data_IF_871122149791
#
_entry.id   IF_871122149791
#
_cell.length_a   1.000
_cell.length_b   1.000
_cell.length_c   1.000
_cell.angle_alpha   90.00
_cell.angle_beta   90.00
_cell.angle_gamma   90.00
#
_symmetry.space_group_name_H-M   'P 1'
#
loop_
_entity.id
_entity.type
_entity.pdbx_description
1 polymer ?
#
# COMPACT_ATOMS: atom_id res chain seq x y z
N UNK A 1 16.84 -65.29 -37.53
CA UNK A 1 16.96 -64.40 -36.52
C UNK A 1 16.12 -62.90 -36.49
N UNK A 2 14.99 -62.23 -35.99
CA UNK A 2 14.34 -61.45 -36.41
C UNK A 2 14.38 -60.91 -35.41
N UNK A 3 14.67 -59.86 -34.38
CA UNK A 3 14.77 -59.09 -33.33
C UNK A 3 13.36 -58.40 -33.31
N UNK A 4 12.11 -58.76 -31.94
CA UNK A 4 11.45 -57.85 -32.19
C UNK A 4 11.35 -56.59 -31.81
N UNK A 5 10.83 -55.35 -32.33
CA UNK A 5 11.17 -53.73 -31.91
C UNK A 5 9.94 -53.44 -31.21
N UNK A 6 10.41 -53.50 -29.90
CA UNK A 6 8.89 -53.54 -28.94
C UNK A 6 8.97 -51.31 -28.89
N UNK A 7 8.28 -51.00 -30.16
CA UNK A 7 7.89 -49.63 -29.63
C UNK A 7 7.01 -49.10 -28.28
N UNK A 8 7.44 -48.54 -27.62
CA UNK A 8 7.28 -48.20 -26.00
C UNK A 8 6.43 -46.66 -26.10
N UNK A 9 5.44 -46.71 -26.37
CA UNK A 9 5.25 -44.93 -26.54
C UNK A 9 4.70 -44.27 -25.28
N UNK A 10 5.59 -43.42 -24.55
CA UNK A 10 5.27 -42.63 -23.88
C UNK A 10 4.43 -41.45 -24.02
N UNK A 11 3.34 -41.77 -23.71
CA UNK A 11 2.14 -40.64 -23.37
C UNK A 11 3.04 -39.79 -22.72
N UNK A 12 3.95 -38.63 -22.85
CA UNK A 12 4.00 -37.53 -21.75
C UNK A 12 3.06 -37.06 -21.89
N UNK A 13 2.43 -36.77 -20.93
CA UNK A 13 1.22 -36.42 -19.98
C UNK A 13 1.52 -35.02 -19.93
N UNK A 14 1.94 -34.02 -20.80
CA UNK A 14 2.56 -32.72 -20.69
C UNK A 14 1.30 -31.68 -19.39
N UNK A 15 1.68 -31.70 -18.17
CA UNK A 15 0.95 -30.72 -17.29
C UNK A 15 1.89 -29.70 -17.84
N UNK A 16 0.92 -28.63 -18.72
CA UNK A 16 1.34 -27.48 -18.68
C UNK A 16 0.52 -26.77 -17.46
N UNK A 17 1.57 -26.51 -16.84
CA UNK A 17 1.94 -25.51 -15.65
C UNK A 17 1.44 -24.25 -16.73
N UNK A 18 0.12 -23.83 -16.76
CA UNK A 18 -0.67 -22.74 -17.31
C UNK A 18 -0.03 -21.67 -16.00
N UNK A 19 1.34 -21.21 -15.60
CA UNK A 19 1.54 -20.11 -14.93
C UNK A 19 0.29 -19.32 -15.12
N UNK A 20 -0.66 -19.33 -14.76
CA UNK A 20 -1.77 -18.03 -14.68
C UNK A 20 -1.05 -17.13 -14.50
N UNK A 21 -0.77 -15.75 -15.98
CA UNK A 21 -0.03 -14.74 -15.49
C UNK A 21 -1.20 -14.13 -14.45
N UNK A 22 -0.77 -13.75 -13.58
CA UNK A 22 -1.14 -12.86 -12.21
C UNK A 22 -2.06 -11.69 -13.09
N UNK A 23 -3.40 -11.37 -12.96
CA UNK A 23 -4.39 -10.86 -13.87
C UNK A 23 -3.89 -9.71 -13.11
N UNK A 24 -3.53 -9.21 -13.56
CA UNK A 24 -2.90 -7.16 -13.22
C UNK A 24 -4.59 -6.81 -13.10
N UNK A 25 -4.68 -5.86 -12.21
CA UNK A 25 -5.84 -5.05 -11.84
C UNK A 25 -5.51 -4.07 -10.62
N UNK A 26 -6.17 -3.18 -10.10
CA UNK A 26 -6.32 -2.55 -8.75
C UNK A 26 -7.66 -2.76 -8.10
N UNK A 27 -8.83 -3.33 -8.95
CA UNK A 27 -10.01 -3.57 -9.07
C UNK A 27 -10.22 -4.88 -8.68
N UNK A 28 -10.86 -5.74 -7.96
CA UNK A 28 -11.24 -7.11 -7.79
C UNK A 28 -12.75 -7.04 -7.14
N UNK A 29 -13.22 -7.98 -7.47
CA UNK A 29 -14.50 -8.31 -7.37
C UNK A 29 -14.43 -9.77 -6.53
N UNK A 30 -14.99 -9.37 -5.17
CA UNK A 30 -15.17 -10.52 -4.24
C UNK A 30 -16.46 -11.27 -4.34
N UNK A 31 -16.82 -12.37 -4.21
CA UNK A 31 -17.72 -13.28 -4.12
C UNK A 31 -17.88 -14.35 -3.12
N UNK A 32 -19.01 -14.34 -2.41
CA UNK A 32 -18.88 -15.60 -1.33
C UNK A 32 -20.13 -16.57 -1.20
N UNK A 33 -20.11 -16.98 -0.43
CA UNK A 33 -21.81 -17.88 0.16
C UNK A 33 -22.90 -17.77 0.77
N UNK A 34 -22.39 -16.28 1.21
CA UNK A 34 -23.21 -15.58 2.39
C UNK A 34 -23.75 -14.55 2.24
N UNK A 35 -23.15 -13.42 0.87
CA UNK A 35 -24.04 -12.08 0.50
C UNK A 35 -24.48 -12.26 -0.84
N UNK A 36 -25.83 -11.78 -1.10
CA UNK A 36 -26.24 -11.79 -2.19
C UNK A 36 -25.78 -11.01 -2.90
N UNK A 37 -25.28 -9.90 -2.96
CA UNK A 37 -24.34 -8.61 -3.37
C UNK A 37 -22.63 -8.68 -3.41
N UNK A 38 -22.03 -8.67 -4.16
CA UNK A 38 -20.52 -8.69 -4.44
C UNK A 38 -19.77 -8.05 -3.68
N UNK A 39 -18.78 -8.39 -2.73
CA UNK A 39 -17.74 -7.13 -2.19
C UNK A 39 -16.73 -6.81 -3.64
N UNK A 40 -16.40 -5.40 -3.16
CA UNK A 40 -14.85 -4.88 -4.26
C UNK A 40 -14.09 -4.64 -3.62
N UNK A 41 -12.65 -4.86 -3.72
CA UNK A 41 -11.27 -4.67 -2.92
C UNK A 41 -10.87 -3.69 -4.25
N UNK A 42 -10.20 -2.30 -4.24
CA UNK A 42 -9.66 -1.54 -4.68
C UNK A 42 -8.10 -0.81 -3.94
N UNK A 43 -7.01 -1.27 -4.52
CA UNK A 43 -5.80 -1.03 -4.13
C UNK A 43 -5.18 0.75 -4.65
N UNK A 44 -5.42 1.12 -3.50
CA UNK A 44 -4.71 2.84 -3.22
C UNK A 44 -4.06 3.44 -2.98
N UNK A 45 -3.18 4.58 -3.31
CA UNK A 45 -2.02 4.91 -3.27
C UNK A 45 -1.88 6.70 -2.41
N UNK A 46 -1.10 6.66 -1.64
CA UNK A 46 -1.52 7.81 -0.91
C UNK A 46 -0.73 8.71 -1.40
N UNK A 47 -1.36 9.65 -2.65
CA UNK A 47 -0.42 10.32 -3.46
C UNK A 47 -1.75 11.46 -3.92
N UNK A 48 -1.22 12.68 -4.31
CA UNK A 48 -2.21 13.94 -4.95
C UNK A 48 -1.65 14.14 -6.55
N UNK A 49 -1.18 13.18 -6.88
CA UNK A 49 -0.95 12.80 -8.83
C UNK A 49 -2.22 12.97 -9.23
N UNK A 50 -2.32 13.69 -10.17
CA UNK A 50 -4.26 13.84 -11.20
C UNK A 50 -4.12 12.40 -11.89
N UNK A 51 -2.29 11.43 -12.24
CA UNK A 51 -2.96 10.45 -13.44
C UNK A 51 -3.27 9.48 -12.33
N UNK A 52 -3.50 9.16 -11.28
CA UNK A 52 -4.13 8.03 -10.19
C UNK A 52 -5.61 8.41 -10.12
N UNK A 53 -6.17 9.67 -10.56
CA UNK A 53 -7.47 9.81 -10.35
C UNK A 53 -8.05 9.54 -11.83
N UNK A 54 -7.42 9.73 -12.68
CA UNK A 54 -7.84 9.56 -14.32
C UNK A 54 -8.47 8.22 -14.65
N UNK A 55 -8.95 7.54 -13.40
CA UNK A 55 -9.97 6.08 -13.51
C UNK A 55 -11.03 6.25 -14.22
N UNK A 56 -12.00 5.46 -14.80
CA UNK A 56 -13.00 5.08 -15.02
C UNK A 56 -14.12 5.36 -13.95
N UNK A 57 -15.52 5.52 -14.26
CA UNK A 57 -16.50 6.02 -13.67
C UNK A 57 -17.15 4.70 -13.09
N UNK A 58 -16.58 3.87 -13.49
CA UNK A 58 -16.59 1.94 -12.63
C UNK A 58 -16.51 2.10 -11.54
N UNK A 59 -15.51 2.95 -11.15
CA UNK A 59 -15.28 2.48 -9.61
C UNK A 59 -15.93 2.95 -8.39
N UNK A 60 -16.22 4.61 -9.12
CA UNK A 60 -17.68 4.96 -8.13
C UNK A 60 -18.95 4.25 -8.66
N UNK A 61 -19.23 3.43 -9.76
CA UNK A 61 -20.18 2.26 -9.65
C UNK A 61 -20.59 1.50 -8.92
N UNK A 62 -18.96 0.72 -8.73
CA UNK A 62 -18.74 -0.03 -7.84
C UNK A 62 -19.08 0.08 -6.13
N UNK A 63 -18.35 1.30 -5.62
CA UNK A 63 -18.81 1.50 -4.57
C UNK A 63 -20.14 1.79 -4.20
N UNK A 64 -21.26 2.46 -5.33
CA UNK A 64 -22.17 2.94 -5.08
C UNK A 64 -22.81 1.39 -4.88
N UNK A 65 -22.37 0.53 -5.74
CA UNK A 65 -23.30 -0.65 -5.46
C UNK A 65 -23.26 -1.62 -4.10
N UNK A 66 -22.24 -1.58 -3.01
CA UNK A 66 -22.00 -1.70 -1.81
C UNK A 66 -22.73 -0.78 -0.68
N UNK A 67 -22.62 -1.63 0.53
CA UNK A 67 -23.34 -1.08 1.48
C UNK A 67 -22.63 -0.25 2.06
N UNK A 68 -21.42 -0.15 2.08
CA UNK A 68 -20.22 0.42 2.99
C UNK A 68 -18.78 0.92 2.42
N UNK A 69 -17.99 2.00 2.69
CA UNK A 69 -16.66 1.36 2.15
C UNK A 69 -16.06 1.24 3.30
N UNK A 70 -15.01 0.39 3.41
CA UNK A 70 -13.78 0.06 3.83
C UNK A 70 -12.63 0.33 4.04
N UNK A 71 -12.07 1.20 4.50
CA UNK A 71 -10.32 1.79 4.73
C UNK A 71 -9.35 1.17 5.24
N UNK A 72 -8.17 1.46 5.66
CA UNK A 72 -7.23 0.93 6.39
C UNK A 72 -7.41 1.70 7.74
N UNK A 73 -7.90 3.13 7.80
CA UNK A 73 -7.96 3.74 9.02
C UNK A 73 -8.80 5.41 8.50
N UNK A 74 -9.69 5.77 8.89
CA UNK A 74 -10.66 6.70 9.14
C UNK A 74 -9.81 7.73 9.82
N UNK A 75 -8.80 8.21 9.04
CA UNK A 75 -7.57 9.02 9.25
C UNK A 75 -8.09 10.44 9.76
N UNK A 76 -9.19 11.09 9.57
CA UNK A 76 -10.13 11.93 9.96
C UNK A 76 -10.80 11.88 11.35
N UNK A 77 -10.85 11.12 11.71
CA UNK A 77 -11.24 10.49 12.89
C UNK A 77 -10.47 9.95 14.08
N UNK A 78 -9.38 10.26 13.44
CA UNK A 78 -8.16 10.21 14.68
C UNK A 78 -7.70 11.41 15.59
N UNK A 79 -7.25 11.02 16.26
CA UNK A 79 -7.56 12.39 17.37
C UNK A 79 -5.45 12.53 17.28
N UNK A 80 -5.69 14.25 16.95
CA UNK A 80 -4.60 14.25 16.60
C UNK A 80 -3.54 14.35 17.70
N UNK A 81 -3.28 14.92 18.79
CA UNK A 81 -2.57 14.23 19.86
C UNK A 81 -1.89 13.12 20.11
N UNK A 82 -3.21 12.20 20.11
CA UNK A 82 -2.81 10.94 19.95
C UNK A 82 -1.55 10.43 18.92
N UNK A 83 -2.06 10.45 17.81
CA UNK A 83 -1.19 10.73 16.19
C UNK A 83 0.06 10.97 16.57
N UNK A 84 0.45 12.78 16.77
CA UNK A 84 1.26 13.29 17.68
C UNK A 84 2.22 12.32 18.62
N UNK A 85 1.59 11.89 19.68
CA UNK A 85 2.51 11.38 20.25
C UNK A 85 3.25 10.27 19.98
N UNK A 86 2.38 9.23 18.94
CA UNK A 86 2.73 8.20 18.87
C UNK A 86 3.83 8.09 17.48
N UNK A 87 4.10 9.67 16.67
CA UNK A 87 4.76 9.74 16.10
C UNK A 87 6.40 10.68 16.53
N UNK A 88 6.29 10.45 17.99
CA UNK A 88 7.79 10.68 18.41
C UNK A 88 8.44 9.59 19.40
N UNK A 89 9.84 10.27 19.35
CA UNK A 89 10.75 8.78 20.32
C UNK A 89 9.85 8.74 21.73
N UNK A 90 10.44 8.09 22.17
CA UNK A 90 9.95 7.65 23.64
C UNK A 90 10.89 8.85 24.50
N UNK A 91 12.14 7.86 23.78
CA UNK A 91 13.91 8.52 24.50
C UNK A 91 14.89 9.46 23.66
N UNK A 92 15.25 10.09 23.71
CA UNK A 92 16.32 10.40 23.08
C UNK A 92 15.74 11.87 21.84
N UNK A 93 16.54 11.90 21.20
CA UNK A 93 16.45 12.98 19.47
C UNK A 93 16.87 12.20 18.84
N UNK A 94 16.64 12.22 17.54
CA UNK A 94 17.10 12.53 16.14
C UNK A 94 18.72 12.23 16.23
N UNK A 95 19.48 13.86 16.90
CA UNK A 95 20.80 13.83 16.80
C UNK A 95 21.48 13.10 17.48
N UNK A 96 20.83 12.28 18.69
CA UNK A 96 21.82 11.51 19.20
C UNK A 96 22.60 10.32 18.32
N UNK A 97 21.90 10.35 17.01
CA UNK A 97 21.89 8.95 16.52
C UNK A 97 22.46 9.74 14.71
N UNK A 98 22.99 10.92 14.82
CA UNK A 98 23.25 11.57 13.51
C UNK A 98 24.72 11.68 14.22
N UNK A 99 25.77 12.04 12.95
CA UNK A 99 27.49 12.67 13.05
C UNK A 99 26.89 14.16 13.09
N UNK A 100 27.60 14.84 13.38
CA UNK A 100 27.20 16.13 13.05
C UNK A 100 27.39 16.71 11.02
N UNK A 101 28.05 16.34 10.62
CA UNK A 101 27.95 16.48 9.55
C UNK A 101 26.37 16.07 8.76
N UNK A 102 25.84 14.89 9.15
CA UNK A 102 24.71 14.18 8.88
C UNK A 102 23.52 15.01 9.27
N UNK A 103 23.81 15.50 10.55
CA UNK A 103 22.73 16.47 11.01
C UNK A 103 22.77 17.46 10.28
N UNK A 104 23.94 18.28 10.48
CA UNK A 104 23.78 19.67 8.97
C UNK A 104 23.48 19.19 8.03
N UNK A 105 23.29 18.22 6.91
CA UNK A 105 22.89 17.71 5.91
C UNK A 105 21.31 17.57 5.91
N UNK A 106 20.95 16.90 7.00
CA UNK A 106 19.50 16.74 7.27
C UNK A 106 18.47 18.01 7.25
N UNK A 107 19.28 18.82 8.57
CA UNK A 107 18.76 19.95 8.77
C UNK A 107 18.36 20.94 7.57
N UNK A 108 19.65 21.23 6.47
CA UNK A 108 19.64 21.55 5.03
C UNK A 108 18.43 21.37 4.38
N UNK A 109 18.24 19.77 4.28
CA UNK A 109 17.24 19.42 3.34
C UNK A 109 15.76 19.72 4.18
N UNK A 110 15.37 20.08 5.57
CA UNK A 110 14.34 20.16 6.19
C UNK A 110 14.19 21.24 6.04
N UNK A 111 15.18 22.56 6.20
CA UNK A 111 15.50 23.85 5.63
C UNK A 111 14.75 23.90 4.17
N UNK A 112 15.41 23.51 3.53
CA UNK A 112 14.91 23.39 1.93
C UNK A 112 13.42 23.09 1.97
N UNK A 113 13.31 22.02 1.89
CA UNK A 113 11.95 21.37 1.76
C UNK A 113 10.53 21.59 2.72
N UNK A 114 11.02 22.06 3.77
CA UNK A 114 9.59 22.71 4.65
C UNK A 114 9.58 23.81 5.06
N UNK A 115 10.87 24.67 4.71
CA UNK A 115 10.93 25.85 5.22
C UNK A 115 11.12 26.11 6.85
N UNK A 116 11.56 24.67 7.75
CA UNK A 116 11.60 24.96 8.96
C UNK A 116 13.18 23.90 8.97
N UNK A 117 13.56 24.83 10.89
CA UNK A 117 14.68 23.35 11.09
C UNK A 117 15.12 22.24 11.55
N UNK A 118 15.71 21.33 11.61
CA UNK A 118 15.19 19.82 12.07
C UNK A 118 15.51 20.07 13.20
N UNK A 119 15.88 21.29 14.37
CA UNK A 119 15.17 21.17 15.54
C UNK A 119 14.38 21.33 16.10
N UNK A 120 13.26 21.72 15.37
CA UNK A 120 11.65 21.16 16.02
C UNK A 120 11.13 20.03 15.60
N UNK A 121 11.72 19.51 14.51
CA UNK A 121 11.40 17.69 14.69
C UNK A 121 12.84 16.62 15.19
N UNK A 122 13.13 17.52 16.23
CA UNK A 122 14.11 16.52 16.80
C UNK A 122 13.89 15.08 17.37
N UNK A 123 12.52 15.05 18.04
CA UNK A 123 11.74 14.63 18.39
C UNK A 123 10.81 13.37 18.00
N UNK A 124 10.90 13.42 16.59
CA UNK A 124 9.92 12.77 15.34
C UNK A 124 10.98 11.70 15.17
N UNK A 125 10.34 10.74 14.83
CA UNK A 125 11.00 9.46 14.35
C UNK A 125 11.37 9.74 13.26
N UNK A 126 12.49 9.05 12.92
CA UNK A 126 13.09 9.23 11.54
C UNK A 126 12.32 8.36 10.35
N UNK A 127 11.74 7.55 10.68
CA UNK A 127 10.50 7.29 9.88
C UNK A 127 9.62 8.07 9.12
N UNK A 128 8.96 9.04 10.32
CA UNK A 128 7.92 10.26 9.61
C UNK A 128 8.85 11.60 9.33
N UNK A 129 9.92 11.46 9.48
CA UNK A 129 10.70 12.53 8.92
C UNK A 129 10.96 12.34 7.50
N UNK A 130 11.34 11.24 6.99
CA UNK A 130 11.19 10.91 6.02
C UNK A 130 10.42 10.83 4.96
N UNK A 131 9.22 10.58 5.75
CA UNK A 131 7.78 10.57 4.81
C UNK A 131 7.15 12.17 4.74
N UNK A 132 8.06 13.07 5.55
CA UNK A 132 7.41 14.26 5.66
C UNK A 132 8.37 15.09 4.39
N UNK A 133 9.70 14.50 4.32
CA UNK A 133 10.57 15.04 3.06
C UNK A 133 9.91 14.90 1.30
N UNK A 134 9.62 13.42 1.94
CA UNK A 134 8.72 12.89 0.59
C UNK A 134 7.30 13.55 0.00
N UNK A 135 6.74 13.88 1.18
CA UNK A 135 5.54 14.58 0.67
C UNK A 135 6.07 16.08 0.54
N UNK A 136 6.87 16.78 0.65
CA UNK A 136 6.96 17.88 0.10
C UNK A 136 7.83 18.08 -1.25
N UNK A 137 8.13 16.70 -2.28
CA UNK A 137 8.70 16.12 -3.14
C UNK A 137 7.42 15.86 -4.27
N UNK A 138 6.12 15.36 -3.62
CA UNK A 138 4.87 15.11 -4.63
C UNK A 138 4.45 15.78 -4.87
N UNK A 139 3.64 15.54 -6.10
CA UNK A 139 2.81 16.42 -6.83
C UNK A 139 1.60 16.77 -6.15
N UNK A 140 0.71 18.17 -5.73
CA UNK A 140 -0.35 18.15 -5.08
C UNK A 140 -1.33 18.80 -6.26
N UNK A 141 -1.58 18.13 -7.18
CA UNK A 141 -2.45 18.25 -7.98
C UNK A 141 -4.01 17.91 -7.56
N UNK A 142 -4.37 17.34 -7.12
CA UNK A 142 -5.23 17.05 -6.26
C UNK A 142 -5.78 17.32 -4.89
N UNK A 143 -7.06 17.90 -4.75
CA UNK A 143 -7.31 18.21 -3.18
C UNK A 143 -6.76 17.38 -1.87
N UNK A 144 -7.23 15.91 -2.63
CA UNK A 144 -6.91 15.39 -1.55
C UNK A 144 -5.95 13.99 -1.46
N UNK A 145 -5.11 13.25 -1.40
CA UNK A 145 -4.69 12.41 -1.61
C UNK A 145 -5.38 10.92 -1.44
N UNK A 146 -5.60 10.06 -2.64
CA UNK A 146 -6.48 9.21 -3.20
C UNK A 146 -7.50 8.51 -2.29
N UNK A 147 -6.78 8.00 -1.32
CA UNK A 147 -7.63 7.37 0.31
C UNK A 147 -8.52 8.23 0.02
N UNK A 148 -7.87 9.20 1.05
CA UNK A 148 -8.68 10.69 1.65
C UNK A 148 -9.95 10.93 1.24
N UNK A 149 -9.67 11.27 -0.87
CA UNK A 149 -10.76 11.15 -1.34
C UNK A 149 -12.18 10.59 -1.26
N UNK A 150 -11.86 9.07 -1.58
CA UNK A 150 -12.61 8.39 -1.25
C UNK A 150 -13.58 8.06 -0.07
N UNK A 151 -12.89 8.14 1.01
CA UNK A 151 -13.48 8.80 2.60
C UNK A 151 -14.47 9.83 2.23
N UNK A 152 -14.28 11.00 1.40
CA UNK A 152 -14.90 11.99 1.00
C UNK A 152 -16.02 11.83 0.31
N UNK A 153 -15.39 10.84 -0.80
CA UNK A 153 -17.04 10.55 -1.53
C UNK A 153 -17.85 9.76 -0.80
N UNK A 154 -17.32 8.79 -0.28
CA UNK A 154 -18.28 8.04 0.33
C UNK A 154 -19.07 8.38 1.78
N UNK A 155 -18.94 9.71 2.12
CA UNK A 155 -19.67 10.85 2.88
C UNK A 155 -20.60 11.15 2.10
N UNK A 156 -20.45 11.84 0.89
CA UNK A 156 -21.03 12.37 0.18
C UNK A 156 -21.94 11.69 -0.38
N UNK A 157 -21.76 10.52 -0.20
CA UNK A 157 -22.51 9.33 -0.66
C UNK A 157 -23.73 8.70 0.40
N UNK A 158 -23.74 8.86 1.57
CA UNK A 158 -24.08 8.87 2.86
C UNK A 158 -23.84 7.34 2.98
N UNK A 159 -22.72 6.72 2.86
CA UNK A 159 -21.98 5.42 3.12
C UNK A 159 -21.78 5.29 4.54
N UNK A 160 -21.59 4.35 5.19
CA UNK A 160 -21.00 3.85 6.31
C UNK A 160 -20.05 3.79 6.03
N UNK A 161 -18.71 3.97 6.90
CA UNK A 161 -17.25 4.18 6.54
C UNK A 161 -16.69 2.98 7.91
N UNK A 162 -16.22 1.86 7.16
CA UNK A 162 -15.13 0.86 8.73
C UNK A 162 -13.65 1.31 8.61
N UNK A 163 -13.56 1.12 9.78
CA UNK A 163 -12.02 1.21 9.60
C UNK A 163 -11.74 -0.63 9.60
N UNK A 164 -10.11 -0.89 8.38
CA UNK A 164 -9.96 -2.34 8.74
C UNK A 164 -8.84 -2.55 9.77
N UNK A 165 -7.90 -1.19 10.35
CA UNK A 165 -6.79 -1.35 11.38
C UNK A 165 -7.19 -0.31 12.45
N UNK A 166 -6.39 -0.25 13.42
CA UNK A 166 -6.30 0.50 14.37
C UNK A 166 -5.40 1.28 13.81
N UNK A 167 -4.71 2.85 14.16
CA UNK A 167 -3.71 3.90 14.14
C UNK A 167 -2.37 2.84 14.87
N UNK A 168 -2.47 2.37 16.16
CA UNK A 168 -1.61 1.55 16.91
C UNK A 168 -0.61 0.40 16.23
N UNK A 169 -1.87 -0.17 15.10
CA UNK A 169 -0.95 -1.34 14.35
C UNK A 169 -0.32 -1.08 13.24
N UNK A 170 -0.47 0.30 12.95
CA UNK A 170 0.46 0.72 11.76
C UNK A 170 1.49 1.61 12.40
N UNK A 171 1.67 2.16 13.50
CA UNK A 171 2.73 2.55 14.38
C UNK A 171 3.95 1.38 15.25
N UNK A 172 2.92 0.45 15.44
CA UNK A 172 3.26 -0.59 15.98
C UNK A 172 4.07 -1.25 15.13
N UNK A 173 4.13 -1.49 14.05
CA UNK A 173 4.95 -2.11 12.75
C UNK A 173 6.32 -1.10 12.22
N UNK A 174 5.94 0.29 12.57
CA UNK A 174 7.04 1.32 12.64
C UNK A 174 7.92 1.03 13.52
N UNK A 175 7.73 0.93 14.85
CA UNK A 175 8.29 0.74 15.66
C UNK A 175 9.11 -0.58 16.04
N UNK A 176 8.98 -1.67 15.14
CA UNK A 176 9.44 -2.89 14.95
C UNK A 176 11.32 -2.34 14.48
N UNK A 177 11.60 -1.68 13.81
CA UNK A 177 12.14 -1.05 13.22
C UNK A 177 12.84 -0.24 14.21
N UNK A 178 14.43 -0.38 14.74
CA UNK A 178 15.08 0.27 15.56
C UNK A 178 15.40 1.98 15.09
N UNK A 179 15.62 2.90 16.10
CA UNK A 179 15.74 4.03 15.52
C UNK A 179 17.33 4.05 14.81
N UNK A 180 17.85 3.25 14.99
CA UNK A 180 19.32 3.45 14.02
C UNK A 180 18.63 3.03 12.58
N UNK A 181 18.05 2.11 12.43
CA UNK A 181 17.79 0.99 11.51
C UNK A 181 17.07 2.49 10.52
N UNK A 182 16.17 3.03 11.26
CA UNK A 182 15.16 4.43 10.43
C UNK A 182 15.64 5.65 10.16
N UNK A 183 17.11 5.73 11.14
CA UNK A 183 18.10 6.66 10.19
C UNK A 183 18.87 6.72 9.06
N UNK A 184 19.29 5.18 9.47
CA UNK A 184 20.11 4.45 8.11
C UNK A 184 19.00 4.62 6.83
N UNK A 185 17.49 4.20 6.65
CA UNK A 185 16.63 4.57 5.80
C UNK A 185 16.76 5.79 5.30
N UNK A 186 16.53 6.68 6.09
CA UNK A 186 16.71 8.61 6.11
C UNK A 186 17.70 8.86 5.25
N UNK A 187 18.84 8.70 5.86
CA UNK A 187 20.09 9.08 5.66
C UNK A 187 20.51 8.80 4.10
N UNK A 188 20.33 7.16 3.95
CA UNK A 188 20.48 6.64 2.70
C UNK A 188 19.18 7.23 1.13
N UNK A 189 18.47 7.53 1.79
CA UNK A 189 17.28 8.40 0.89
C UNK A 189 17.73 9.52 0.38
N UNK A 190 18.64 10.34 1.52
CA UNK A 190 19.35 11.58 1.19
C UNK A 190 20.02 11.59 0.32
N UNK A 191 21.24 10.76 -0.07
CA UNK A 191 22.29 10.88 -0.58
C UNK A 191 22.22 10.02 -1.62
N UNK A 192 21.06 8.78 -2.28
CA UNK A 192 21.02 8.45 -3.17
C UNK A 192 21.17 8.82 -4.44
N UNK A 193 21.98 9.05 -5.28
CA UNK A 193 21.52 9.66 -6.61
C UNK A 193 20.89 8.89 -7.63
N UNK A 194 21.04 7.52 -7.39
CA UNK A 194 20.80 6.67 -9.04
C UNK A 194 19.40 6.53 -8.18
N UNK A 195 19.49 6.10 -7.16
CA UNK A 195 17.72 5.96 -6.71
C UNK A 195 16.96 7.06 -5.98
N UNK A 196 16.98 8.79 -6.66
CA UNK A 196 16.73 9.69 -6.22
C UNK A 196 14.86 9.17 -6.15
N UNK A 197 14.61 9.65 -4.86
CA UNK A 197 13.20 9.94 -4.47
C UNK A 197 12.31 10.29 -5.71
N UNK A 198 12.36 11.35 -5.99
CA UNK A 198 11.80 11.46 -7.81
C UNK A 198 11.74 10.48 -9.06
N UNK A 199 12.70 9.50 -9.18
CA UNK A 199 12.77 8.74 -9.85
C UNK A 199 12.10 7.50 -9.27
N UNK A 200 11.77 7.24 -8.18
CA UNK A 200 11.21 6.19 -7.38
C UNK A 200 9.89 6.51 -7.41
N UNK A 201 9.54 7.82 -7.29
CA UNK A 201 7.73 7.99 -7.22
C UNK A 201 7.46 7.86 -8.41
N UNK A 202 8.41 8.49 -9.55
CA UNK A 202 7.61 8.25 -11.15
C UNK A 202 7.52 6.88 -11.88
N UNK A 203 8.59 5.84 -11.14
CA UNK A 203 8.06 4.58 -11.49
C UNK A 203 6.55 3.64 -10.46
N UNK A 204 6.59 4.36 -9.33
CA UNK A 204 5.41 3.99 -8.62
C UNK A 204 4.51 4.27 -9.07
N UNK A 205 4.28 5.80 -9.72
CA UNK A 205 3.29 5.83 -10.44
C UNK A 205 2.80 5.61 -11.66
N UNK A 206 3.38 4.98 -12.83
CA UNK A 206 4.00 4.78 -13.71
C UNK A 206 2.95 3.25 -14.00
N UNK A 207 3.55 2.03 -12.96
CA UNK A 207 2.96 1.06 -12.41
C UNK A 207 2.43 0.91 -11.67
N UNK A 208 1.45 2.10 -11.04
CA UNK A 208 0.22 1.85 -10.56
C UNK A 208 -0.42 2.27 -11.57
N UNK A 209 -0.65 3.23 -12.69
CA UNK A 209 -1.48 3.76 -13.84
C UNK A 209 -1.65 2.13 -14.70
N UNK A 210 -0.62 1.58 -14.82
CA UNK A 210 -0.44 0.47 -15.36
C UNK A 210 -1.06 -0.44 -14.51
N UNK A 211 -1.62 -0.34 -13.93
CA UNK A 211 -2.25 -1.41 -12.94
C UNK A 211 -1.28 -2.65 -12.89
N UNK A 212 -0.02 -2.76 -12.71
CA UNK A 212 1.26 -3.91 -12.67
C UNK A 212 1.84 -4.10 -11.42
N UNK A 213 0.98 -4.67 -11.01
CA UNK A 213 0.99 -5.57 -9.61
C UNK A 213 2.10 -5.92 -9.03
N UNK A 214 2.80 -6.44 -9.65
CA UNK A 214 4.31 -7.46 -9.90
C UNK A 214 5.37 -6.26 -9.38
N UNK A 215 5.20 -5.22 -10.69
CA UNK A 215 6.15 -4.15 -10.56
C UNK A 215 6.00 -3.35 -8.93
N UNK A 216 4.37 -2.99 -8.82
CA UNK A 216 4.12 -1.94 -7.63
C UNK A 216 4.70 -2.69 -6.22
N UNK A 217 4.61 -4.59 -6.49
CA UNK A 217 5.35 -5.39 -5.36
C UNK A 217 6.84 -5.29 -5.28
N UNK A 218 7.30 -5.18 -6.48
CA UNK A 218 9.16 -4.98 -6.21
C UNK A 218 9.47 -3.86 -6.23
N UNK A 219 8.66 -2.71 -6.41
CA UNK A 219 8.84 -1.64 -6.07
C UNK A 219 9.14 -1.12 -4.51
N UNK A 220 8.19 -2.01 -3.85
CA UNK A 220 8.16 -2.03 -2.50
C UNK A 220 8.91 -3.05 -2.06
N UNK A 221 9.81 -3.96 -2.61
CA UNK A 221 10.41 -4.57 -2.01
C UNK A 221 11.94 -3.66 -1.98
N UNK A 222 12.29 -3.40 -2.98
CA UNK A 222 13.16 -2.91 -3.31
C UNK A 222 13.73 -1.36 -2.67
N UNK A 223 12.75 -1.09 -2.03
CA UNK A 223 13.32 -0.24 -0.76
C UNK A 223 14.33 -0.84 0.01
N UNK A 224 15.36 -0.04 0.94
CA UNK A 224 16.31 -0.15 1.64
C UNK A 224 16.02 -0.61 3.06
N UNK A 225 14.37 -1.01 3.08
CA UNK A 225 13.62 -1.65 4.32
C UNK A 225 14.34 -2.90 4.15
N UNK A 226 14.72 -2.65 5.83
CA UNK A 226 14.94 -4.51 6.64
C UNK A 226 13.72 -5.50 6.31
N UNK A 227 13.94 -6.35 6.23
CA UNK A 227 13.33 -7.81 5.58
C UNK A 227 12.27 -8.06 6.92
N UNK A 228 12.89 -7.77 7.85
CA UNK A 228 11.82 -8.11 9.24
C UNK A 228 10.75 -7.00 9.18
N UNK A 229 11.28 -5.50 8.62
CA UNK A 229 10.17 -4.55 8.57
C UNK A 229 8.83 -4.88 7.70
N UNK A 230 9.52 -5.37 6.64
CA UNK A 230 8.09 -5.64 5.79
C UNK A 230 7.67 -6.34 5.88
N UNK A 231 8.31 -7.62 6.41
CA UNK A 231 7.17 -8.54 7.16
C UNK A 231 6.06 -8.47 8.05
N UNK A 232 6.59 -7.11 8.94
CA UNK A 232 5.58 -6.44 9.77
C UNK A 232 4.47 -5.64 9.31
N UNK A 233 5.36 -4.92 8.46
CA UNK A 233 4.50 -3.30 7.94
C UNK A 233 3.33 -3.95 6.62
N UNK A 234 3.56 -5.19 6.19
CA UNK A 234 2.85 -5.65 5.16
C UNK A 234 1.91 -7.38 5.34
N UNK A 235 2.79 -8.17 5.54
CA UNK A 235 2.10 -9.66 5.96
C UNK A 235 1.42 -9.77 7.19
N UNK A 236 1.81 -8.73 8.32
CA UNK A 236 0.94 -9.26 9.73
C UNK A 236 -0.59 -7.71 9.70
N UNK A 237 -0.32 -6.77 8.85
CA UNK A 237 -1.42 -6.03 8.53
C UNK A 237 -2.38 -6.86 7.24
N UNK A 238 -1.86 -7.57 6.82
CA UNK A 238 -2.77 -8.13 5.69
C UNK A 238 -3.58 -9.28 6.25
N UNK A 239 -3.19 -9.82 7.20
CA UNK A 239 -3.88 -11.02 8.17
C UNK A 239 -5.03 -10.57 8.69
N UNK A 240 -4.83 -9.23 9.30
CA UNK A 240 -5.67 -8.61 10.07
C UNK A 240 -6.65 -7.74 9.27
N UNK A 241 -6.72 -7.61 8.04
CA UNK A 241 -7.23 -6.75 7.06
C UNK A 241 -7.76 -7.95 6.60
N UNK A 242 -7.68 -9.14 6.13
CA UNK A 242 -8.60 -10.11 5.76
C UNK A 242 -9.21 -10.71 7.06
N UNK A 243 -8.72 -10.99 7.87
CA UNK A 243 -9.73 -11.08 8.88
C UNK A 243 -11.13 -9.67 9.28
N UNK A 244 -10.72 -8.62 9.30
CA UNK A 244 -11.85 -7.70 9.27
C UNK A 244 -12.71 -7.95 8.22
N UNK A 245 -11.90 -7.70 6.79
CA UNK A 245 -12.63 -7.86 5.84
C UNK A 245 -13.74 -8.98 6.13
N UNK A 246 -13.17 -10.40 6.24
CA UNK A 246 -14.17 -11.44 6.35
C UNK A 246 -15.56 -11.32 7.97
N UNK A 247 -15.14 -10.81 8.41
CA UNK A 247 -16.00 -10.22 9.03
C UNK A 247 -17.11 -9.41 8.93
N UNK A 248 -16.54 -8.66 8.06
CA UNK A 248 -17.24 -7.71 7.77
C UNK A 248 -18.41 -7.99 6.40
N UNK A 249 -18.12 -8.60 5.45
CA UNK A 249 -18.43 -9.19 4.28
C UNK A 249 -19.48 -10.47 4.62
N UNK A 250 -19.63 -11.07 5.56
CA UNK A 250 -20.69 -11.83 6.39
C UNK A 250 -21.79 -11.25 6.84
N UNK A 251 -22.27 -9.64 6.86
CA UNK A 251 -23.24 -9.26 7.30
C UNK A 251 -23.55 -7.81 5.93
N UNK A 252 -22.73 -7.51 5.59
CA UNK A 252 -23.05 -6.85 4.47
C UNK A 252 -22.26 -6.44 3.03
N UNK A 253 -22.47 -6.06 1.87
CA UNK A 253 -21.20 -5.85 0.67
C UNK A 253 -20.25 -4.88 1.02
N UNK A 254 -19.09 -5.02 0.61
CA UNK A 254 -18.31 -3.41 1.10
C UNK A 254 -17.19 -3.30 -0.34
N UNK A 255 -17.05 -1.84 -0.18
CA UNK A 255 -16.18 -1.42 -1.48
C UNK A 255 -14.98 -1.15 -0.06
N UNK A 256 -14.11 -1.65 -0.76
CA UNK A 256 -13.17 -2.04 0.53
C UNK A 256 -11.69 -1.18 -0.31
N UNK A 257 -10.79 -0.18 0.14
CA UNK A 257 -10.41 0.52 -0.83
C UNK A 257 -8.68 1.09 0.55
N UNK A 258 -7.77 0.20 0.34
CA UNK A 258 -6.49 0.21 0.81
C UNK A 258 -5.24 0.31 -0.09
N UNK A 259 -3.99 0.33 0.46
CA UNK A 259 -2.83 0.44 -0.43
C UNK A 259 -2.61 -0.83 -1.04
N UNK A 260 -2.45 -0.53 -2.26
CA UNK A 260 -2.46 -1.55 -3.36
C UNK A 260 -1.19 -2.54 -3.47
N UNK A 261 -0.83 -2.39 -2.68
CA UNK A 261 0.90 -3.28 -1.90
C UNK A 261 0.05 -4.38 -0.81
N UNK A 262 -1.07 -3.93 -0.38
CA UNK A 262 -2.05 -5.17 0.38
C UNK A 262 -2.81 -6.24 -0.57
N UNK A 263 -2.65 -5.80 -1.61
CA UNK A 263 -3.23 -6.64 -2.32
C UNK A 263 -2.90 -8.02 -2.53
N UNK A 264 -1.26 -7.92 -3.22
CA UNK A 264 -0.63 -8.97 -4.28
C UNK A 264 0.34 -10.03 -2.81
N UNK A 265 0.34 -11.04 -4.19
CA UNK A 265 1.82 -11.65 -3.03
C UNK A 265 1.04 -12.82 -2.42
N UNK A 266 1.93 -13.89 -2.40
CA UNK A 266 1.03 -15.38 -1.21
C UNK A 266 0.66 -14.98 0.03
N UNK A 267 0.56 -13.46 0.54
CA UNK A 267 0.58 -13.58 1.80
C UNK A 267 -0.50 -12.18 1.70
N UNK A 268 -0.52 -11.69 0.37
CA UNK A 268 -1.76 -10.52 0.18
C UNK A 268 -3.29 -11.04 0.76
N UNK A 269 -3.89 -9.61 0.67
CA UNK A 269 -5.07 -9.70 0.88
C UNK A 269 -6.28 -11.05 -0.27
N UNK A 270 -5.88 -10.91 -1.46
CA UNK A 270 -6.51 -11.26 -1.85
C UNK A 270 -6.38 -12.77 -1.76
N UNK A 271 -4.94 -13.19 -1.48
CA UNK A 271 -5.28 -14.73 -1.39
C UNK A 271 -5.27 -15.53 -0.11
N UNK A 272 -5.50 -14.78 1.03
CA UNK A 272 -5.90 -14.66 1.75
C UNK A 272 -7.53 -14.87 2.30
N UNK A 273 -7.93 -14.00 1.47
CA UNK A 273 -9.92 -14.44 1.35
C UNK A 273 -10.09 -15.67 0.41
N UNK A 274 -9.04 -15.83 -0.74
CA UNK A 274 -9.30 -17.22 -1.37
C UNK A 274 -8.90 -18.61 -0.66
N UNK A 275 -8.24 -18.22 0.55
CA UNK A 275 -7.87 -19.24 1.32
C UNK A 275 -9.40 -19.39 2.03
N UNK A 276 -9.72 -18.14 2.79
CA UNK A 276 -11.23 -18.17 3.35
C UNK A 276 -12.31 -18.34 2.30
N UNK A 277 -12.37 -18.75 1.41
CA UNK A 277 -13.43 -19.79 0.35
C UNK A 277 -14.06 -18.45 -0.28
N UNK A 278 -13.69 -17.10 -0.73
CA UNK A 278 -13.94 -16.62 -1.40
C UNK A 278 -13.83 -16.96 -3.16
N UNK A 279 -14.65 -16.35 -3.85
CA UNK A 279 -14.22 -16.30 -5.48
C UNK A 279 -13.78 -14.80 -5.66
N UNK A 280 -12.32 -14.65 -5.87
CA UNK A 280 -11.76 -13.16 -6.53
C UNK A 280 -11.47 -13.19 -7.44
N UNK A 281 -11.90 -12.49 -8.25
CA UNK A 281 -11.78 -11.97 -9.98
C UNK A 281 -11.74 -10.46 -10.46
N UNK A 282 -10.49 -10.35 -11.04
CA UNK A 282 -9.71 -9.15 -11.43
C UNK A 282 -11.43 -7.90 -12.22
N UNK A 283 -11.61 -7.12 -12.11
CA UNK A 283 -12.11 -5.94 -12.86
C UNK A 283 -11.62 -5.24 -13.52
N UNK A 284 -11.43 -5.37 -14.80
CA UNK A 284 -10.91 -4.64 -15.89
C UNK A 284 -11.49 -3.10 -16.01
N UNK A 285 -10.67 -1.78 -15.82
CA UNK A 285 -11.18 -0.58 -15.88
C UNK A 285 -9.82 -0.20 -16.51
N UNK A 286 -10.06 0.84 -16.93
CA UNK A 286 -8.64 2.06 -17.64
C UNK A 286 -8.43 3.38 -16.95
N UNK A 287 -7.13 3.77 -16.90
CA UNK A 287 -6.91 4.86 -16.28
C UNK A 287 -7.42 5.88 -18.37
N UNK A 288 -7.76 6.66 -17.75
CA UNK A 288 -8.02 7.87 -18.87
C UNK A 288 -6.11 8.49 -19.19
N UNK A 289 -5.26 7.95 -20.51
CA UNK A 289 -4.18 8.60 -20.68
C UNK A 289 -4.28 10.18 -20.77
N UNK A 290 -4.10 11.30 -19.61
CA UNK A 290 -3.44 12.56 -19.58
C UNK A 290 -3.22 12.94 -21.03
N UNK A 291 -3.68 13.22 -22.45
CA UNK A 291 -3.34 13.49 -23.43
C UNK A 291 -2.24 15.25 -23.51
#
# INVERSE_FOLDING_TARGET
MMKNFLLLILATCGIVFSGAAQENSLLWKVSGKKTDSPSYLYGTIHIQAKEVFAYDTLIYDKMRSCDALAVELIIDEIDPETTKQLMLMEEGTIADYLSDEEYHLLDSVMKARTGQPLMLFEKMKPFFLASQIMQTMMPKEMPLPLDMHFIDTARKMDKNILALEELSDQIGAIDKMSVEEQVDMLMDGLTDEENSMEKQFNQLVDAYVEQDLDSLQVLMQDTALPESFGKELIIKRNKGMAKALHKIMKKQSVFAAFGAAHLVGEQGVIELLRQKGYKIEPVRFDFAIAE
#
